data_IF_175512345358
#
_entry.id   IF_175512345358
#
_cell.length_a   1.000
_cell.length_b   1.000
_cell.length_c   1.000
_cell.angle_alpha   90.00
_cell.angle_beta   90.00
_cell.angle_gamma   90.00
#
_symmetry.space_group_name_H-M   'P 1'
#
loop_
_entity.id
_entity.type
_entity.pdbx_description
1 polymer ?
#
# COMPACT_ATOMS: atom_id res chain seq x y z
N UNK A 1 2.02 3.79 -3.00
CA UNK A 1 1.61 5.22 -3.08
C UNK A 1 0.02 5.34 -2.66
N UNK A 2 -0.67 4.14 -3.29
CA UNK A 2 -2.42 4.63 -3.51
C UNK A 2 -2.87 4.10 -1.73
N UNK A 3 -2.59 2.76 -1.37
CA UNK A 3 -3.03 2.97 0.01
C UNK A 3 -2.24 3.54 1.14
N UNK A 4 -1.21 4.09 0.76
CA UNK A 4 -1.15 5.68 1.54
C UNK A 4 -1.62 6.18 2.43
N UNK A 5 -1.89 6.99 0.61
CA UNK A 5 -2.41 8.31 0.55
C UNK A 5 -3.97 8.03 1.26
N UNK A 6 -4.71 6.86 0.97
CA UNK A 6 -5.67 6.77 1.35
C UNK A 6 -6.02 6.50 2.71
N UNK A 7 -4.73 5.87 3.24
CA UNK A 7 -4.97 5.56 5.11
C UNK A 7 -4.59 7.51 5.40
N UNK A 8 -3.85 7.65 5.36
CA UNK A 8 -3.51 9.24 4.81
C UNK A 8 -4.67 10.39 5.23
N UNK A 9 -5.39 10.18 3.91
CA UNK A 9 -6.61 10.81 4.35
C UNK A 9 -7.59 10.86 5.32
N UNK A 10 -7.61 9.68 5.97
CA UNK A 10 -8.46 9.99 6.89
C UNK A 10 -7.92 10.60 8.35
N UNK A 11 -9.10 11.38 8.78
CA UNK A 11 -8.36 12.17 10.09
C UNK A 11 -8.21 11.81 11.09
N UNK A 12 -9.13 10.95 11.19
CA UNK A 12 -9.18 9.67 12.88
C UNK A 12 -8.99 8.63 12.94
N UNK A 13 -8.86 7.97 13.95
CA UNK A 13 -8.54 6.35 13.83
C UNK A 13 -9.60 5.77 13.46
N UNK A 14 -9.77 4.73 12.25
CA UNK A 14 -10.99 4.31 11.74
C UNK A 14 -10.83 2.95 12.17
N UNK A 15 -11.87 2.04 11.55
CA UNK A 15 -11.61 0.48 10.77
C UNK A 15 -11.63 0.54 9.64
N UNK A 16 -10.92 0.02 8.69
CA UNK A 16 -10.65 0.29 7.36
C UNK A 16 -10.57 -1.10 6.41
N UNK A 17 -11.56 -1.66 5.74
CA UNK A 17 -11.52 -3.14 4.84
C UNK A 17 -10.65 -2.47 3.89
N UNK A 18 -9.48 -2.26 3.62
CA UNK A 18 -8.63 -1.88 2.79
C UNK A 18 -8.21 -2.94 1.59
N UNK A 19 -9.10 -3.22 0.42
CA UNK A 19 -8.90 -4.09 -0.97
C UNK A 19 -7.80 -3.30 -1.54
N UNK A 20 -6.81 -4.62 -1.67
CA UNK A 20 -5.59 -4.54 -3.42
C UNK A 20 -5.73 -5.52 -4.06
N UNK A 21 -5.31 -5.32 -5.13
CA UNK A 21 -4.50 -6.61 -6.08
C UNK A 21 -3.22 -6.60 -5.94
N UNK A 22 -2.55 -5.54 -5.56
CA UNK A 22 -1.44 -5.80 -5.34
C UNK A 22 -0.82 -6.65 -4.49
N UNK A 23 -0.27 -8.03 -4.86
CA UNK A 23 0.72 -8.77 -4.42
C UNK A 23 1.77 -8.19 -3.51
N UNK A 24 2.37 -7.38 -3.95
CA UNK A 24 3.68 -6.31 -3.59
C UNK A 24 3.40 -5.67 -2.51
N UNK A 25 1.94 -5.28 -1.93
CA UNK A 25 1.77 -4.67 -1.25
C UNK A 25 1.34 -5.20 -0.12
N UNK A 26 0.12 -6.48 -0.46
CA UNK A 26 -0.41 -7.35 0.42
C UNK A 26 0.96 -8.42 1.49
N UNK A 27 1.73 -9.19 0.43
CA UNK A 27 2.86 -9.53 0.95
C UNK A 27 3.96 -8.62 1.44
N UNK A 28 3.96 -7.67 1.39
CA UNK A 28 4.51 -6.28 2.25
C UNK A 28 4.25 -5.82 3.52
N UNK A 29 3.09 -6.11 3.20
CA UNK A 29 2.25 -5.66 4.72
C UNK A 29 1.95 -6.86 6.27
N UNK A 30 1.62 -8.29 5.17
CA UNK A 30 1.09 -8.68 6.12
C UNK A 30 3.06 -9.71 6.82
N UNK A 31 3.76 -10.42 5.48
CA UNK A 31 4.98 -10.57 6.08
C UNK A 31 6.36 -10.09 6.32
N UNK A 32 6.59 -9.39 5.54
CA UNK A 32 8.05 -8.97 5.30
C UNK A 32 8.28 -7.42 6.16
N UNK A 33 6.97 -6.42 6.50
CA UNK A 33 7.28 -5.43 7.14
C UNK A 33 7.87 -5.75 8.50
N UNK A 34 6.99 -6.88 9.01
CA UNK A 34 7.66 -7.33 10.63
C UNK A 34 9.07 -7.59 10.87
N UNK A 35 9.51 -8.15 10.09
CA UNK A 35 10.84 -8.99 9.86
C UNK A 35 12.00 -7.30 9.30
N UNK A 36 11.35 -6.69 8.66
CA UNK A 36 12.48 -4.99 8.23
C UNK A 36 12.28 -4.53 9.52
N UNK A 37 11.23 -4.25 10.03
CA UNK A 37 11.27 -3.68 11.23
C UNK A 37 12.38 -4.06 12.43
N UNK A 38 12.00 -4.86 12.40
CA UNK A 38 12.96 -5.65 13.67
C UNK A 38 14.29 -5.73 12.97
N UNK A 39 14.94 -5.64 11.86
CA UNK A 39 16.41 -5.78 11.38
C UNK A 39 16.83 -4.36 10.65
N UNK A 40 15.88 -2.89 11.12
CA UNK A 40 16.60 -1.85 11.13
C UNK A 40 16.18 -1.39 10.04
N UNK A 41 15.09 -1.85 9.11
CA UNK A 41 15.04 -1.53 7.54
C UNK A 41 15.68 -1.64 6.99
N UNK A 42 16.57 -2.83 6.59
CA UNK A 42 17.52 -4.09 6.35
C UNK A 42 17.12 -4.90 5.37
N UNK A 43 17.50 -5.64 3.83
CA UNK A 43 17.16 -6.65 3.81
C UNK A 43 18.15 -7.81 4.22
N UNK A 44 18.17 -9.26 4.31
CA UNK A 44 18.81 -9.85 4.25
C UNK A 44 20.42 -9.86 4.07
N UNK A 45 20.69 -9.39 2.92
CA UNK A 45 21.61 -9.15 2.07
C UNK A 45 22.49 -7.68 3.21
N UNK A 46 21.90 -7.11 4.25
CA UNK A 46 21.95 -5.91 4.90
C UNK A 46 21.74 -4.47 4.21
N UNK A 47 21.46 -4.80 3.00
CA UNK A 47 21.22 -3.52 2.20
C UNK A 47 19.95 -2.89 2.83
N UNK A 48 20.02 -1.75 2.36
CA UNK A 48 18.52 -0.67 2.68
C UNK A 48 17.31 -1.79 1.99
N UNK A 49 16.16 -1.20 2.58
CA UNK A 49 14.89 -2.18 1.93
C UNK A 49 14.66 -1.31 0.89
N UNK A 50 14.52 -1.52 -0.33
CA UNK A 50 13.50 -0.84 -1.24
C UNK A 50 12.08 0.06 -1.23
N UNK A 51 12.18 1.05 -1.65
CA UNK A 51 10.96 1.89 -0.96
C UNK A 51 11.07 1.85 0.97
N UNK A 52 11.89 1.73 1.13
CA UNK A 52 11.95 1.85 2.42
C UNK A 52 11.35 3.01 3.55
N UNK A 53 11.03 4.49 2.55
CA UNK A 53 10.20 5.65 3.19
C UNK A 53 8.94 5.50 2.68
N UNK A 54 8.38 4.78 1.91
CA UNK A 54 6.87 4.71 1.46
C UNK A 54 6.38 3.51 2.49
N UNK A 55 7.42 2.36 2.89
CA UNK A 55 6.89 1.45 3.80
C UNK A 55 7.03 1.89 5.05
N UNK A 56 7.56 2.77 5.60
CA UNK A 56 7.56 3.06 6.67
C UNK A 56 6.61 4.20 6.84
N UNK A 57 5.97 4.94 6.08
CA UNK A 57 4.58 6.25 6.26
C UNK A 57 3.73 5.15 5.80
N UNK A 58 3.51 3.62 4.92
CA UNK A 58 2.45 3.17 5.57
C UNK A 58 2.28 2.24 6.52
N UNK A 59 3.42 1.86 7.50
CA UNK A 59 3.24 1.19 8.41
C UNK A 59 2.81 2.35 9.50
N UNK A 60 3.30 3.55 9.45
CA UNK A 60 3.03 4.60 10.67
C UNK A 60 1.66 5.04 10.54
N UNK A 61 0.67 5.17 9.00
CA UNK A 61 -0.29 5.54 8.37
C UNK A 61 -1.42 4.62 8.64
N UNK A 62 -1.09 3.24 8.74
CA UNK A 62 -1.53 2.03 9.01
C UNK A 62 -1.65 1.52 11.14
N UNK A 63 -0.65 2.05 11.55
CA UNK A 63 -0.85 2.05 12.91
C UNK A 63 -1.63 2.92 13.85
N UNK A 64 -2.16 3.79 12.91
CA UNK A 64 -3.26 4.98 13.39
C UNK A 64 -4.93 4.00 12.99
N UNK A 65 -5.45 3.50 12.65
CA UNK A 65 -6.35 3.09 11.98
C UNK A 65 -6.22 1.24 12.31
N UNK A 66 -7.41 0.49 12.47
CA UNK A 66 -6.98 -1.05 12.48
C UNK A 66 -7.92 -1.60 11.18
N UNK A 67 -7.02 -1.45 10.69
CA UNK A 67 -7.23 -1.82 8.63
C UNK A 67 -6.74 -3.03 8.69
N UNK A 68 -7.80 -4.07 8.09
CA UNK A 68 -7.76 -5.46 7.48
C UNK A 68 -7.96 -5.00 6.36
N UNK A 69 -6.88 -5.79 5.96
CA UNK A 69 -6.36 -6.19 4.46
C UNK A 69 -7.20 -7.33 3.49
N UNK A 70 -7.01 -7.14 2.47
CA UNK A 70 -8.39 -7.89 1.72
C UNK A 70 -7.19 -8.07 0.14
N UNK A 71 -7.09 -9.15 -0.10
CA UNK A 71 -6.53 -9.41 -1.63
C UNK A 71 -7.49 -9.51 -2.15
N UNK A 72 -7.72 -8.86 -3.39
CA UNK A 72 -8.36 -9.87 -4.35
C UNK A 72 -7.61 -9.82 -5.39
N UNK A 73 -8.46 -10.79 -6.68
CA UNK A 73 -7.87 -11.18 -7.96
C UNK A 73 -8.04 -9.70 -8.97
N UNK A 74 -6.92 -9.33 -9.53
CA UNK A 74 -7.02 -8.23 -10.36
C UNK A 74 -7.67 -8.43 -11.59
N UNK A 75 -8.59 -7.83 -12.13
CA UNK A 75 -9.72 -8.09 -12.95
C UNK A 75 -10.34 -9.03 -13.21
N UNK A 76 -10.76 -9.25 -11.93
CA UNK A 76 -11.96 -9.92 -11.56
C UNK A 76 -13.55 -9.65 -11.15
N UNK A 77 -13.88 -8.03 -11.95
CA UNK A 77 -15.03 -7.84 -12.13
C UNK A 77 -15.44 -6.74 -10.57
N UNK A 78 -14.59 -6.25 -9.69
CA UNK A 78 -14.48 -5.19 -8.83
C UNK A 78 -14.43 -4.31 -9.42
N UNK A 79 -15.91 -3.70 -9.58
CA UNK A 79 -16.09 -2.40 -10.11
C UNK A 79 -15.23 -1.34 -8.98
N UNK A 80 -15.32 -1.14 -8.22
CA UNK A 80 -14.40 -0.04 -7.43
C UNK A 80 -13.03 -0.51 -7.36
N UNK A 81 -12.39 -1.58 -7.47
CA UNK A 81 -10.64 -1.53 -8.19
C UNK A 81 -10.67 -1.06 -9.53
N UNK A 82 -11.78 -1.80 -10.43
CA UNK A 82 -11.26 -1.26 -11.85
C UNK A 82 -11.56 0.09 -11.93
N UNK A 83 -12.41 1.25 -11.09
CA UNK A 83 -12.40 2.59 -10.89
C UNK A 83 -11.06 3.09 -10.74
N UNK A 84 -10.46 2.40 -9.33
CA UNK A 84 -9.42 2.86 -9.01
C UNK A 84 -8.30 2.80 -10.19
N UNK A 85 -8.16 1.38 -10.72
CA UNK A 85 -7.14 1.08 -11.63
C UNK A 85 -6.71 2.28 -12.81
N UNK A 86 -8.55 2.56 -13.39
CA UNK A 86 -8.80 3.50 -14.57
C UNK A 86 -8.56 5.05 -14.07
N UNK A 87 -8.46 5.69 -12.25
CA UNK A 87 -7.52 6.80 -11.80
C UNK A 87 -5.98 6.98 -11.74
N UNK A 88 -5.79 5.51 -11.68
CA UNK A 88 -4.12 5.14 -11.67
C UNK A 88 -3.64 5.79 -13.25
N UNK A 89 -4.01 5.39 -13.79
CA UNK A 89 -3.89 4.78 -15.58
C UNK A 89 -4.37 6.58 -16.20
N UNK A 90 -4.58 7.09 -15.85
CA UNK A 90 -5.66 8.54 -15.87
C UNK A 90 -4.03 9.37 -15.07
N UNK A 91 -3.73 9.09 -14.17
CA UNK A 91 -2.86 10.46 -13.75
C UNK A 91 -1.49 9.98 -14.64
N UNK A 92 -0.82 8.63 -14.85
CA UNK A 92 0.04 8.24 -15.49
C UNK A 92 0.12 8.82 -17.14
N UNK A 93 -1.10 8.95 -17.61
CA UNK A 93 -1.56 10.05 -18.64
C UNK A 93 -1.45 11.04 -18.88
N UNK A 94 -1.90 11.65 -17.78
CA UNK A 94 -1.59 13.05 -17.42
C UNK A 94 -0.31 13.54 -17.31
N UNK A 95 0.51 13.00 -16.40
CA UNK A 95 1.97 12.96 -16.31
C UNK A 95 2.89 12.98 -17.23
N UNK A 96 2.62 11.76 -18.44
CA UNK A 96 3.30 11.89 -19.39
C UNK A 96 3.11 12.63 -20.87
N UNK A 97 1.97 13.19 -20.74
CA UNK A 97 1.55 14.66 -21.43
C UNK A 97 2.02 15.75 -21.32
N UNK A 98 2.52 16.25 -20.53
CA UNK A 98 3.49 17.00 -19.80
C UNK A 98 4.84 16.94 -20.53
#
# INVERSE_FOLDING_TARGET
MAAIMALEALKRPCRVDLHTDSKYVMQGVTEWIRGWKARGWKTADKKPVKNEDLWRRLDEARNRHEVKWHWVKGHAGHALNERADGLANRGVAEMRGR
#
